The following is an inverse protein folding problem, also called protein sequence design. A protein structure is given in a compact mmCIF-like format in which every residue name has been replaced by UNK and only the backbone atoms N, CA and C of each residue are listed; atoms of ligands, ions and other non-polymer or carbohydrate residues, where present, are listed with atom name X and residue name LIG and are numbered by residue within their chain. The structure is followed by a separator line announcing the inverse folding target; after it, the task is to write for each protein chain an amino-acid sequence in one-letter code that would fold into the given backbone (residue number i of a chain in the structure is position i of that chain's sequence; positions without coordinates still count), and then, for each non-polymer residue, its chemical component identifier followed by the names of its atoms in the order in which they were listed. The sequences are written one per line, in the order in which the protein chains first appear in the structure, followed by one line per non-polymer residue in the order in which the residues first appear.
data_IF_548609758718
#
_entry.id   IF_548609758718
#
_cell.length_a   1.000
_cell.length_b   1.000
_cell.length_c   1.000
_cell.angle_alpha   90.00
_cell.angle_beta   90.00
_cell.angle_gamma   90.00
#
_symmetry.space_group_name_H-M   'P 1'
#
loop_
_entity.id
_entity.type
_entity.pdbx_description
1 polymer ?
#
# COMPACT_ATOMS: atom_id res chain seq x y z
N UNK A 1 -0.69 -20.08 -28.21
CA UNK A 1 -2.21 -20.29 -28.13
C UNK A 1 -2.74 -21.49 -27.28
N UNK A 2 -2.05 -22.70 -26.81
CA UNK A 2 -2.32 -23.94 -25.91
C UNK A 2 -2.11 -22.97 -24.90
N UNK A 3 -0.54 -22.40 -24.42
CA UNK A 3 -0.45 -21.92 -23.20
C UNK A 3 -1.22 -20.84 -22.73
N UNK A 4 -1.70 -19.50 -23.76
CA UNK A 4 -2.91 -18.81 -23.22
C UNK A 4 -3.54 -19.31 -22.57
N UNK A 5 -4.11 -20.82 -22.53
CA UNK A 5 -5.42 -21.12 -22.30
C UNK A 5 -5.26 -21.57 -20.44
N UNK A 6 -3.84 -22.05 -20.53
CA UNK A 6 -3.43 -22.38 -19.21
C UNK A 6 -3.33 -21.29 -18.33
N UNK A 7 -2.56 -19.89 -18.86
CA UNK A 7 -2.38 -19.34 -18.65
C UNK A 7 -4.02 -18.66 -17.50
N UNK A 8 -4.96 -18.67 -18.45
CA UNK A 8 -6.33 -18.18 -18.29
C UNK A 8 -6.37 -18.64 -17.30
N UNK A 9 -6.48 -20.69 -17.15
CA UNK A 9 -7.12 -21.22 -16.46
C UNK A 9 -6.70 -20.87 -14.58
N UNK A 10 -5.54 -20.24 -14.39
CA UNK A 10 -4.93 -19.79 -13.15
C UNK A 10 -5.60 -18.66 -12.71
N UNK A 11 -5.79 -17.89 -13.91
CA UNK A 11 -6.29 -16.31 -13.35
C UNK A 11 -7.58 -16.37 -12.97
N UNK A 12 -8.16 -17.40 -14.00
CA UNK A 12 -9.74 -17.64 -13.19
C UNK A 12 -9.86 -18.51 -11.77
N UNK A 13 -8.64 -19.44 -11.76
CA UNK A 13 -8.73 -19.84 -10.27
C UNK A 13 -8.17 -18.49 -9.09
N UNK A 14 -7.44 -17.76 -9.38
CA UNK A 14 -7.02 -16.40 -8.68
C UNK A 14 -8.57 -15.70 -8.37
N UNK A 15 -9.22 -15.26 -9.59
CA UNK A 15 -10.37 -14.70 -9.75
C UNK A 15 -11.36 -14.99 -8.54
N UNK A 16 -11.46 -16.73 -9.08
CA UNK A 16 -12.82 -16.52 -8.91
C UNK A 16 -12.74 -17.93 -7.46
N UNK A 17 -11.46 -18.46 -7.19
CA UNK A 17 -11.25 -18.78 -5.84
C UNK A 17 -10.99 -18.53 -4.82
N UNK A 18 -11.90 -19.17 -3.19
CA UNK A 18 -11.21 -18.97 -2.04
C UNK A 18 -9.93 -18.98 -1.70
N UNK A 19 -9.06 -18.55 -2.14
CA UNK A 19 -7.62 -18.66 -2.03
C UNK A 19 -6.77 -17.97 -1.95
N UNK A 20 -5.98 -17.94 -0.58
CA UNK A 20 -5.19 -17.08 -0.08
C UNK A 20 -4.24 -16.67 -0.74
N UNK A 21 -3.72 -14.98 -0.06
CA UNK A 21 -2.45 -14.05 -0.90
C UNK A 21 -1.54 -15.09 -1.30
N UNK A 22 -0.83 -16.00 -0.23
CA UNK A 22 0.18 -16.98 -0.65
C UNK A 22 -0.17 -17.91 -1.73
N UNK A 23 -1.32 -18.79 -2.58
CA UNK A 23 -1.83 -19.37 -3.49
C UNK A 23 -2.34 -18.75 -4.03
N UNK A 24 -2.60 -17.44 -4.41
CA UNK A 24 -2.63 -16.73 -5.85
C UNK A 24 -1.20 -16.61 -5.98
N UNK A 25 -0.23 -15.92 -5.35
CA UNK A 25 0.97 -15.78 -5.67
C UNK A 25 1.66 -16.65 -6.26
N UNK A 26 1.24 -17.80 -5.94
CA UNK A 26 1.75 -19.21 -6.74
C UNK A 26 1.38 -19.89 -7.98
N UNK A 27 -0.08 -19.64 -8.18
CA UNK A 27 -0.87 -19.37 -9.04
C UNK A 27 0.03 -18.25 -10.25
N UNK A 28 -0.06 -17.27 -9.48
CA UNK A 28 0.90 -16.34 -10.39
C UNK A 28 2.21 -16.10 -10.75
N UNK A 29 2.80 -16.82 -10.25
CA UNK A 29 4.17 -17.39 -10.71
C UNK A 29 4.11 -18.39 -11.65
N UNK A 30 3.50 -19.31 -11.60
CA UNK A 30 2.96 -20.18 -12.38
C UNK A 30 2.93 -19.88 -13.99
N UNK A 31 1.97 -18.74 -14.05
CA UNK A 31 1.59 -18.07 -14.87
C UNK A 31 2.47 -17.46 -15.74
N UNK A 32 3.61 -16.49 -15.06
CA UNK A 32 4.92 -15.90 -15.63
C UNK A 32 5.64 -16.88 -15.85
N UNK A 33 5.63 -18.05 -15.20
CA UNK A 33 6.71 -18.95 -15.94
C UNK A 33 6.43 -19.76 -17.45
N UNK A 34 4.65 -19.77 -18.03
CA UNK A 34 4.16 -20.55 -18.80
C UNK A 34 4.33 -19.43 -20.36
N UNK A 35 4.42 -18.04 -19.39
CA UNK A 35 4.44 -16.70 -20.14
C UNK A 35 6.27 -17.05 -20.80
N UNK A 36 6.77 -17.06 -19.58
CA UNK A 36 8.61 -16.59 -19.78
C UNK A 36 8.81 -18.18 -21.05
N UNK A 37 8.39 -18.99 -21.14
CA UNK A 37 8.64 -20.52 -21.60
C UNK A 37 8.34 -20.35 -23.02
N UNK A 38 7.12 -18.99 -23.36
CA UNK A 38 6.50 -18.94 -24.95
C UNK A 38 7.09 -17.47 -25.12
N UNK A 39 8.37 -16.65 -24.49
CA UNK A 39 8.60 -15.77 -25.35
C UNK A 39 7.46 -14.34 -25.17
N UNK A 40 6.13 -14.27 -24.33
CA UNK A 40 5.08 -13.44 -24.05
C UNK A 40 5.28 -12.96 -22.76
N UNK A 41 6.16 -11.66 -23.13
CA UNK A 41 6.37 -10.60 -22.27
C UNK A 41 4.93 -9.93 -21.46
N UNK A 42 4.32 -9.62 -22.78
CA UNK A 42 2.65 -9.10 -21.89
C UNK A 42 2.09 -9.65 -21.19
N UNK A 43 1.66 -11.24 -21.35
CA UNK A 43 1.20 -12.04 -20.44
C UNK A 43 2.17 -11.86 -19.02
N UNK A 44 3.47 -12.07 -19.06
CA UNK A 44 5.00 -11.96 -18.06
C UNK A 44 4.48 -10.57 -17.00
N UNK A 45 4.35 -9.35 -17.69
CA UNK A 45 4.07 -8.19 -17.78
C UNK A 45 2.41 -7.73 -16.08
N UNK A 46 1.57 -8.59 -16.93
CA UNK A 46 0.21 -7.93 -16.52
C UNK A 46 0.11 -9.09 -15.35
N UNK A 47 0.66 -10.45 -15.54
CA UNK A 47 0.80 -11.25 -14.03
C UNK A 47 1.87 -10.82 -13.15
N UNK A 48 2.43 -10.26 -13.46
CA UNK A 48 3.60 -9.27 -12.50
C UNK A 48 3.51 -8.55 -11.49
N UNK A 49 2.22 -7.45 -12.34
CA UNK A 49 1.35 -6.54 -11.72
C UNK A 49 0.94 -6.54 -10.27
N UNK A 50 -0.35 -8.05 -10.97
CA UNK A 50 -0.74 -8.96 -9.66
C UNK A 50 -0.13 -9.60 -9.14
N UNK A 51 0.78 -10.17 -9.14
CA UNK A 51 1.80 -10.84 -7.88
C UNK A 51 2.15 -9.88 -7.65
N UNK A 52 2.68 -8.69 -7.55
CA UNK A 52 3.14 -7.42 -6.84
C UNK A 52 1.91 -7.08 -5.84
N UNK A 53 1.05 -6.97 -6.14
CA UNK A 53 -0.66 -6.73 -5.05
C UNK A 53 -0.20 -8.10 -4.06
N UNK A 54 -0.25 -9.57 -4.06
CA UNK A 54 -0.52 -10.39 -3.40
C UNK A 54 1.27 -10.34 -2.79
N UNK A 55 2.45 -10.18 -2.92
CA UNK A 55 3.50 -10.33 -2.50
C UNK A 55 3.30 -8.81 -1.48
N UNK A 56 3.07 -7.67 -1.64
CA UNK A 56 2.68 -6.36 -0.46
C UNK A 56 1.82 -7.10 0.46
N UNK A 57 0.58 -8.18 0.10
CA UNK A 57 -0.26 -8.60 1.26
C UNK A 57 0.74 -9.59 2.08
N UNK A 58 1.34 -10.16 1.62
CA UNK A 58 1.97 -10.60 2.35
C UNK A 58 3.28 -10.11 2.81
N UNK A 59 3.18 -9.58 3.07
CA UNK A 59 4.92 -8.38 3.50
C UNK A 59 6.15 -9.26 2.85
N UNK A 60 6.34 -9.43 1.45
CA UNK A 60 7.46 -9.95 0.70
C UNK A 60 8.01 -8.54 -0.10
N UNK A 61 8.58 -7.78 0.54
CA UNK A 61 8.83 -6.30 0.14
C UNK A 61 10.51 -7.37 -0.64
N UNK A 62 11.00 -7.91 -0.54
CA UNK A 62 12.47 -8.13 -1.74
C UNK A 62 12.13 -8.72 -3.09
N UNK A 63 11.04 -9.64 -2.83
CA UNK A 63 10.30 -10.18 -4.02
C UNK A 63 9.36 -9.28 -4.53
N UNK A 64 8.77 -8.16 -3.86
CA UNK A 64 7.94 -7.50 -4.76
C UNK A 64 8.79 -6.65 -5.46
N UNK A 65 9.76 -6.01 -4.97
CA UNK A 65 11.28 -5.14 -5.66
C UNK A 65 11.63 -6.06 -6.73
N UNK A 66 12.31 -7.25 -6.65
CA UNK A 66 12.75 -8.04 -7.79
C UNK A 66 11.70 -8.14 -8.77
N UNK A 67 10.31 -8.38 -8.98
CA UNK A 67 9.33 -8.64 -9.78
C UNK A 67 9.36 -7.12 -10.47
N UNK A 68 9.12 -6.36 -9.74
CA UNK A 68 9.08 -4.68 -10.20
C UNK A 68 10.23 -4.69 -11.15
N UNK A 69 11.61 -4.92 -10.71
CA UNK A 69 12.78 -4.41 -11.18
C UNK A 69 12.76 -5.00 -12.37
N UNK A 70 12.26 -6.47 -12.69
CA UNK A 70 12.10 -7.14 -14.06
C UNK A 70 10.84 -6.05 -14.98
N UNK A 71 9.71 -6.13 -14.01
CA UNK A 71 8.55 -5.11 -15.04
C UNK A 71 8.87 -4.20 -15.66
N UNK A 72 9.91 -3.65 -14.60
CA UNK A 72 10.14 -2.13 -15.50
C UNK A 72 11.50 -2.26 -16.24
N UNK A 73 12.50 -3.22 -16.16
CA UNK A 73 13.42 -3.75 -17.45
C UNK A 73 12.53 -3.72 -18.50
N UNK A 74 11.75 -4.32 -18.90
CA UNK A 74 10.56 -5.16 -20.05
C UNK A 74 10.01 -3.71 -20.05
N UNK A 75 9.19 -3.08 -19.55
CA UNK A 75 8.59 -2.04 -19.93
C UNK A 75 9.75 -0.63 -20.78
N UNK A 76 10.99 -0.71 -20.30
CA UNK A 76 12.23 0.30 -20.40
C UNK A 76 12.08 -0.67 -21.86
N UNK A 77 12.39 -1.56 -22.31
CA UNK A 77 12.70 -1.86 -23.12
C UNK A 77 11.27 -1.76 -24.44
N UNK A 78 10.37 -2.25 -24.04
CA UNK A 78 8.89 -1.62 -25.16
C UNK A 78 7.62 -1.22 -24.00
N UNK A 79 7.19 0.24 -24.33
CA UNK A 79 6.76 1.04 -24.19
C UNK A 79 5.31 0.72 -24.48
N UNK A 80 4.66 -0.37 -25.44
CA UNK A 80 3.88 -0.39 -25.23
C UNK A 80 3.18 -1.70 -24.61
N UNK A 81 3.92 -2.31 -23.86
CA UNK A 81 3.48 -3.46 -23.06
C UNK A 81 2.20 -3.16 -22.00
N UNK A 82 2.87 -1.91 -21.14
CA UNK A 82 2.12 -1.43 -19.97
C UNK A 82 2.13 0.21 -19.80
N UNK A 83 0.91 0.62 -19.60
CA UNK A 83 0.71 2.26 -19.47
C UNK A 83 1.76 2.45 -18.35
N UNK A 84 2.41 3.43 -18.64
CA UNK A 84 3.59 4.07 -17.23
C UNK A 84 2.78 4.51 -16.35
N UNK A 85 1.01 5.01 -16.52
CA UNK A 85 0.56 5.22 -15.31
C UNK A 85 0.12 3.97 -14.04
N UNK A 86 -0.06 2.91 -15.08
CA UNK A 86 0.20 1.44 -13.98
C UNK A 86 1.68 0.93 -13.41
N UNK A 87 2.62 1.16 -14.56
CA UNK A 87 3.61 1.02 -13.48
C UNK A 87 3.93 2.34 -12.95
N UNK A 88 3.55 3.45 -12.89
CA UNK A 88 4.35 4.18 -11.55
C UNK A 88 3.19 3.78 -10.38
N UNK A 89 1.98 4.08 -10.15
CA UNK A 89 0.67 3.31 -9.44
C UNK A 89 1.64 2.15 -8.00
N UNK A 90 2.24 1.41 -9.03
CA UNK A 90 3.07 0.09 -8.65
C UNK A 90 4.41 0.88 -8.23
N UNK A 91 5.12 1.20 -8.89
CA UNK A 91 5.86 2.25 -8.11
C UNK A 91 6.06 2.81 -6.65
N UNK A 92 5.12 3.08 -6.74
CA UNK A 92 5.15 4.17 -5.32
C UNK A 92 5.12 2.90 -4.18
N UNK A 93 4.39 1.82 -4.23
CA UNK A 93 4.39 0.55 -3.49
C UNK A 93 5.89 0.40 -3.22
N UNK A 94 6.70 0.15 -4.40
CA UNK A 94 7.99 -0.50 -4.15
C UNK A 94 8.63 0.85 -3.65
N UNK A 95 8.38 1.80 -3.79
CA UNK A 95 9.61 2.67 -3.23
C UNK A 95 8.70 2.78 -1.07
N UNK A 96 8.01 2.20 -1.09
CA UNK A 96 7.13 1.83 0.41
C UNK A 96 8.21 0.66 0.87
N UNK A 97 8.13 -0.49 0.23
CA UNK A 97 8.34 -1.33 0.37
C UNK A 97 10.40 -1.70 0.48
N UNK A 98 10.62 -0.68 -0.14
CA UNK A 98 12.59 -0.62 -0.26
C UNK A 98 13.03 -0.14 1.02
N UNK A 99 11.70 0.61 1.81
CA UNK A 99 11.81 1.34 3.64
C UNK A 99 11.77 -0.50 4.43
N UNK A 100 11.45 -1.21 3.73
CA UNK A 100 11.15 -2.48 4.97
C UNK A 100 12.32 -3.06 4.52
N UNK A 101 13.18 -3.22 3.80
CA UNK A 101 14.45 -4.50 2.97
C UNK A 101 15.68 -3.70 3.87
N UNK A 102 16.37 -4.09 4.81
CA UNK A 102 17.16 -3.88 5.55
C UNK A 102 19.06 -3.93 4.76
N UNK A 103 18.85 -4.51 3.42
CA UNK A 103 19.62 -4.59 2.25
C UNK A 103 19.59 -3.36 1.59
N UNK A 104 18.18 -2.62 1.52
CA UNK A 104 18.47 -1.33 0.63
C UNK A 104 19.42 -0.38 1.33
N UNK A 105 20.48 0.38 0.87
CA UNK A 105 20.87 1.34 1.48
C UNK A 105 20.46 2.80 1.40
N UNK A 106 20.12 3.52 2.23
CA UNK A 106 19.86 4.99 2.03
C UNK A 106 20.11 5.34 0.91
N UNK A 107 21.37 5.45 0.14
CA UNK A 107 21.63 5.87 -1.12
C UNK A 107 20.68 5.49 -2.14
N UNK A 108 20.47 4.21 -2.01
CA UNK A 108 19.51 3.50 -3.12
C UNK A 108 18.07 3.35 -2.85
N UNK A 109 17.54 4.00 -1.64
CA UNK A 109 16.22 4.48 -1.18
C UNK A 109 15.77 5.94 -1.92
N UNK A 110 16.85 6.61 -1.67
CA UNK A 110 17.09 7.94 -2.24
C UNK A 110 17.11 8.58 -4.05
N UNK A 111 17.81 7.44 -4.70
CA UNK A 111 17.82 6.99 -6.02
C UNK A 111 16.78 6.47 -6.75
N UNK A 112 15.74 5.93 -5.72
CA UNK A 112 14.85 5.23 -6.25
C UNK A 112 13.36 6.36 -6.10
N UNK A 113 13.30 6.81 -5.16
CA UNK A 113 12.76 8.15 -4.77
C UNK A 113 12.59 9.35 -5.88
N UNK A 114 14.05 9.44 -6.35
CA UNK A 114 14.42 10.82 -7.19
C UNK A 114 13.95 10.02 -8.44
N UNK A 115 13.84 9.06 -8.79
CA UNK A 115 13.70 8.50 -10.24
C UNK A 115 11.92 8.61 -10.50
N UNK A 116 11.29 8.12 -9.41
CA UNK A 116 9.87 7.95 -9.33
C UNK A 116 9.50 9.19 -8.84
N UNK A 117 10.06 10.11 -8.92
CA UNK A 117 9.50 11.62 -8.03
C UNK A 117 9.51 12.14 -9.74
N UNK A 118 10.48 12.05 -11.10
CA UNK A 118 11.17 12.71 -12.02
C UNK A 118 10.15 12.03 -13.15
N UNK A 119 9.83 10.71 -13.39
CA UNK A 119 8.62 10.00 -13.57
C UNK A 119 7.27 10.60 -13.38
N UNK A 120 6.85 10.33 -12.30
CA UNK A 120 5.70 11.23 -11.69
C UNK A 120 5.18 12.37 -12.45
N UNK A 121 6.07 13.50 -12.09
CA UNK A 121 6.19 14.87 -12.65
C UNK A 121 6.16 15.04 -14.01
N UNK A 122 7.18 14.21 -15.20
CA UNK A 122 7.14 14.44 -16.57
C UNK A 122 5.80 13.80 -16.86
N UNK A 123 4.99 12.97 -16.30
CA UNK A 123 3.69 12.43 -16.28
C UNK A 123 2.12 13.13 -16.22
N UNK A 124 3.00 14.50 -15.50
CA UNK A 124 2.08 15.38 -15.30
C UNK A 124 1.50 15.12 -13.88
N UNK A 125 1.54 14.38 -13.05
CA UNK A 125 1.04 14.50 -11.76
C UNK A 125 1.45 15.23 -10.41
N UNK A 126 0.94 15.80 -9.63
CA UNK A 126 1.71 16.75 -8.22
C UNK A 126 3.18 15.55 -7.78
N UNK A 127 3.92 16.54 -7.22
CA UNK A 127 4.81 16.08 -6.40
C UNK A 127 3.93 15.20 -4.94
N UNK A 128 2.84 14.79 -4.68
CA UNK A 128 2.28 15.17 -3.56
C UNK A 128 2.41 13.54 -3.48
N UNK A 129 2.36 12.25 -4.18
CA UNK A 129 2.77 11.10 -3.90
C UNK A 129 4.77 10.88 -3.19
N UNK A 130 5.76 11.88 -4.32
CA UNK A 130 6.72 11.82 -3.22
C UNK A 130 6.73 12.24 -1.89
N UNK A 131 6.17 13.41 -1.80
CA UNK A 131 6.39 14.23 -0.47
C UNK A 131 5.64 13.10 0.44
N UNK A 132 4.34 12.29 0.32
CA UNK A 132 3.39 10.97 0.82
C UNK A 132 4.82 9.85 1.28
N UNK A 133 5.47 9.83 0.50
CA UNK A 133 6.77 8.75 0.68
C UNK A 133 7.74 9.27 1.76
N UNK A 134 7.92 10.56 1.25
CA UNK A 134 8.96 10.95 2.34
C UNK A 134 8.39 10.81 3.78
N UNK A 135 7.54 11.43 3.66
CA UNK A 135 6.68 11.71 5.17
C UNK A 135 6.41 10.20 5.69
N UNK A 136 5.83 9.07 4.77
CA UNK A 136 5.84 7.86 5.50
C UNK A 136 7.29 7.22 5.88
N UNK A 137 8.53 7.34 5.26
CA UNK A 137 9.64 6.93 5.64
C UNK A 137 9.87 7.54 7.01
N UNK A 138 10.02 9.18 7.19
CA UNK A 138 10.34 10.12 8.25
C UNK A 138 9.85 9.52 9.65
N UNK A 139 8.03 9.21 9.38
CA UNK A 139 7.13 8.85 10.14
C UNK A 139 7.91 7.72 11.24
N UNK A 140 8.14 6.59 10.13
CA UNK A 140 8.31 5.33 10.53
C UNK A 140 9.78 5.61 11.24
N UNK A 141 10.75 6.26 10.81
CA UNK A 141 12.15 6.35 11.54
C UNK A 141 11.82 7.26 12.80
N UNK A 142 10.74 7.71 13.41
CA UNK A 142 10.72 8.46 14.49
C UNK A 142 11.05 10.09 14.47
N UNK A 143 11.34 10.34 13.09
CA UNK A 143 12.06 11.78 13.13
C UNK A 143 11.17 12.67 12.34
N UNK A 144 10.28 13.12 13.77
CA UNK A 144 8.71 13.74 12.99
C UNK A 144 8.84 15.01 13.09
N UNK A 145 10.01 15.58 13.25
CA UNK A 145 10.41 17.53 12.64
C UNK A 145 10.46 17.11 11.27
N UNK A 146 11.22 16.45 10.89
CA UNK A 146 10.99 16.00 9.19
C UNK A 146 9.68 15.24 8.34
N UNK A 147 9.22 14.42 9.19
CA UNK A 147 8.10 14.03 9.24
C UNK A 147 6.98 14.90 8.77
N UNK A 148 6.90 16.05 10.04
CA UNK A 148 6.09 17.12 9.71
C UNK A 148 6.31 18.16 8.29
N UNK A 149 7.79 18.48 7.99
CA UNK A 149 8.24 19.34 7.20
C UNK A 149 7.22 18.45 5.87
N UNK A 150 7.66 17.38 5.59
CA UNK A 150 7.11 16.38 4.21
C UNK A 150 5.49 16.70 4.28
N UNK A 151 4.92 16.58 5.76
CA UNK A 151 3.53 16.39 5.53
C UNK A 151 2.93 17.70 5.22
N UNK A 152 3.54 18.75 5.64
CA UNK A 152 3.10 20.15 5.22
C UNK A 152 3.38 20.22 3.60
N UNK A 153 4.72 19.83 2.94
CA UNK A 153 4.75 19.97 1.40
C UNK A 153 3.81 19.36 0.87
N UNK A 154 3.55 17.79 1.40
CA UNK A 154 2.19 17.07 0.97
C UNK A 154 1.00 17.87 0.56
N UNK A 155 0.56 18.40 1.80
CA UNK A 155 -0.64 19.01 1.66
C UNK A 155 -1.28 20.20 0.80
N UNK A 156 0.41 21.14 0.59
CA UNK A 156 0.51 22.39 -0.70
C UNK A 156 0.27 21.51 -1.94
N UNK A 157 0.53 20.30 -2.13
CA UNK A 157 0.62 19.64 -3.38
C UNK A 157 -0.93 19.98 -4.08
N UNK A 158 -1.49 19.71 -4.94
CA UNK A 158 -2.61 18.96 -5.27
C UNK A 158 -2.88 17.60 -5.22
N UNK A 159 -4.01 17.13 -4.72
CA UNK A 159 -3.88 15.68 -4.59
C UNK A 159 -4.82 15.22 -6.42
N UNK A 160 -3.95 14.03 -6.79
CA UNK A 160 -4.44 14.00 -7.89
C UNK A 160 -4.72 11.83 -8.03
N UNK A 161 -4.67 11.33 -9.06
CA UNK A 161 -4.96 10.55 -9.18
C UNK A 161 -3.92 9.05 -8.60
N UNK A 162 -2.34 9.77 -7.99
CA UNK A 162 -1.39 9.05 -8.13
C UNK A 162 -1.64 8.59 -6.20
N UNK A 163 -2.86 9.36 -5.82
CA UNK A 163 -2.88 9.52 -4.11
C UNK A 163 -4.59 9.16 -3.64
N UNK A 164 -4.23 8.41 -2.79
CA UNK A 164 -5.52 7.57 -1.94
C UNK A 164 -5.78 8.50 -0.86
N UNK A 165 -6.99 9.44 -0.89
CA UNK A 165 -6.97 10.40 0.35
C UNK A 165 -7.31 9.70 1.57
N UNK A 166 -7.93 8.30 1.60
CA UNK A 166 -8.32 7.84 3.01
C UNK A 166 -6.94 7.59 3.21
N UNK A 167 -6.08 6.94 2.66
CA UNK A 167 -4.46 6.85 3.15
C UNK A 167 -3.94 7.98 3.60
N UNK A 168 -3.88 8.86 2.69
CA UNK A 168 -3.52 9.92 3.25
C UNK A 168 -3.48 10.05 4.64
N UNK A 169 -5.32 10.78 4.85
CA UNK A 169 -5.73 10.60 6.23
C UNK A 169 -5.55 9.61 7.42
N UNK A 170 -4.86 8.41 6.73
CA UNK A 170 -4.39 7.14 8.11
C UNK A 170 -3.44 7.51 8.59
N UNK A 171 -2.40 8.04 7.27
CA UNK A 171 -0.89 8.26 7.70
C UNK A 171 -0.79 9.52 8.64
N UNK A 172 -1.83 10.68 8.35
CA UNK A 172 -2.03 11.85 9.08
C UNK A 172 -2.34 11.67 10.72
N UNK A 173 -2.85 10.23 11.00
CA UNK A 173 -3.37 10.03 12.27
C UNK A 173 -2.38 9.32 12.92
N UNK A 174 -1.48 8.61 12.46
CA UNK A 174 -0.46 7.91 12.67
C UNK A 174 0.17 8.55 13.43
N UNK A 175 0.54 9.66 12.32
CA UNK A 175 1.73 10.95 13.11
C UNK A 175 1.10 11.89 14.33
N UNK A 176 0.12 12.03 14.54
CA UNK A 176 -0.65 12.68 15.65
C UNK A 176 -0.86 12.00 16.54
N UNK A 177 -1.12 10.61 16.12
CA UNK A 177 -1.40 9.73 17.38
C UNK A 177 -0.26 9.54 18.04
N UNK A 178 1.25 9.13 17.28
CA UNK A 178 2.58 8.71 17.84
C UNK A 178 3.45 10.41 18.77
N UNK A 179 2.95 11.46 18.24
CA UNK A 179 3.01 13.15 19.03
C UNK A 179 2.40 13.02 19.99
N UNK A 180 1.40 12.18 20.37
CA UNK A 180 0.38 12.26 21.69
C UNK A 180 -0.50 13.51 21.22
N UNK A 181 -0.87 13.77 19.74
CA UNK A 181 -1.93 15.07 19.72
C UNK A 181 -3.02 14.09 19.59
N UNK A 182 -3.88 13.33 20.34
CA UNK A 182 -5.28 12.97 20.20
C UNK A 182 -6.05 13.56 19.70
N UNK A 183 -6.23 14.86 20.35
CA UNK A 183 -7.42 15.86 19.63
C UNK A 183 -7.36 15.69 18.16
N UNK A 184 -6.31 16.54 18.23
CA UNK A 184 -6.14 16.62 16.66
C UNK A 184 -6.47 15.92 15.47
N UNK A 185 -5.72 14.47 16.06
CA UNK A 185 -5.56 13.10 15.41
C UNK A 185 -7.45 12.54 15.24
N UNK A 186 -8.29 12.97 16.07
CA UNK A 186 -9.52 12.72 16.05
C UNK A 186 -10.28 13.24 15.37
N UNK A 187 -9.91 15.19 15.50
CA UNK A 187 -10.71 15.85 14.47
C UNK A 187 -10.11 15.85 13.03
N UNK A 188 -9.03 15.11 12.69
CA UNK A 188 -8.73 14.90 11.13
C UNK A 188 -9.18 13.89 10.70
N UNK A 189 -8.91 12.75 11.87
CA UNK A 189 -10.03 11.25 11.17
C UNK A 189 -11.74 11.63 10.97
N UNK A 190 -12.39 12.46 10.77
CA UNK A 190 -13.29 12.87 11.19
C UNK A 190 -14.09 12.21 9.37
N UNK A 191 -13.55 12.53 8.39
CA UNK A 191 -13.67 12.63 6.70
C UNK A 191 -13.89 10.71 6.95
N UNK A 192 -12.73 9.97 7.47
CA UNK A 192 -12.51 8.53 7.68
C UNK A 192 -13.81 7.90 8.59
N UNK A 193 -14.09 8.71 9.49
CA UNK A 193 -15.04 8.56 10.57
C UNK A 193 -16.48 8.04 10.03
N UNK A 194 -16.74 9.52 9.67
CA UNK A 194 -18.29 9.43 9.25
C UNK A 194 -18.35 8.99 7.21
N UNK A 195 -17.28 7.75 7.18
CA UNK A 195 -17.50 7.42 5.61
C UNK A 195 -17.42 8.24 4.66
N UNK A 196 -17.06 9.47 4.66
CA UNK A 196 -17.21 10.62 3.33
C UNK A 196 -15.64 10.31 2.25
N UNK A 197 -14.46 9.78 3.06
CA UNK A 197 -13.65 9.46 2.12
C UNK A 197 -13.33 7.54 2.78
N UNK A 198 -13.18 6.64 1.70
CA UNK A 198 -13.20 5.12 2.41
C UNK A 198 -12.17 4.73 1.17
N UNK A 199 -11.56 3.70 1.97
CA UNK A 199 -10.66 2.49 1.23
C UNK A 199 -10.82 1.28 1.87
N UNK A 200 -10.19 0.38 1.04
CA UNK A 200 -10.54 -1.18 1.68
C UNK A 200 -10.04 -1.50 3.19
N UNK A 201 -8.67 -0.38 3.64
CA UNK A 201 -8.49 -0.67 5.10
C UNK A 201 -8.27 0.40 5.75
N UNK A 202 -7.91 1.71 5.44
CA UNK A 202 -7.74 2.71 6.00
C UNK A 202 -8.61 2.86 6.79
N UNK A 203 -10.09 2.47 6.98
CA UNK A 203 -11.07 3.01 8.06
C UNK A 203 -10.83 1.96 8.58
N UNK A 204 -10.73 0.94 8.17
CA UNK A 204 -10.80 -0.47 9.49
C UNK A 204 -9.50 0.55 10.68
N UNK A 205 -8.27 0.67 9.79
CA UNK A 205 -7.35 0.67 10.48
C UNK A 205 -7.19 2.18 11.42
N UNK A 206 -8.17 3.10 11.18
CA UNK A 206 -8.33 4.64 11.91
C UNK A 206 -9.16 4.14 13.05
N UNK A 207 -10.23 3.59 12.71
CA UNK A 207 -10.96 2.95 13.65
C UNK A 207 -10.29 2.04 14.70
N UNK A 208 -9.19 1.09 14.36
CA UNK A 208 -8.34 0.78 15.59
C UNK A 208 -7.84 1.27 15.99
N UNK A 209 -6.79 2.31 15.58
CA UNK A 209 -5.82 3.02 15.90
C UNK A 209 -6.83 4.07 17.62
N UNK A 210 -7.61 4.54 16.45
CA UNK A 210 -8.40 5.64 17.79
C UNK A 210 -9.19 4.63 18.41
N UNK A 211 -9.23 3.16 18.75
CA UNK A 211 -9.94 2.74 19.64
C UNK A 211 -8.62 2.78 21.18
N UNK A 212 -7.60 2.12 20.27
CA UNK A 212 -6.49 2.09 21.41
C UNK A 212 -6.11 2.98 21.95
N UNK A 213 -5.94 4.59 20.93
CA UNK A 213 -5.39 5.85 21.62
C UNK A 213 -6.31 6.60 22.55
N UNK A 214 -7.36 6.08 21.73
CA UNK A 214 -8.76 7.03 23.11
C UNK A 214 -8.75 6.67 24.49
N UNK A 215 -8.08 4.69 24.53
CA UNK A 215 -8.08 4.56 25.75
C UNK A 215 -6.98 4.88 26.49
N UNK A 216 -6.12 5.06 25.94
CA UNK A 216 -4.80 5.78 26.38
C UNK A 216 -5.28 6.80 26.98
N UNK A 217 -5.86 7.69 26.45
CA UNK A 217 -6.06 8.93 26.26
C UNK A 217 -7.35 9.56 27.38
N UNK A 218 -8.12 8.39 27.98
CA UNK A 218 -9.02 8.51 29.21
C UNK A 218 -10.05 8.87 28.80
N UNK A 219 -10.54 8.59 27.19
CA UNK A 219 -11.30 8.99 26.14
C UNK A 219 -12.28 7.55 26.18
N UNK A 220 -12.77 6.60 27.07
CA UNK A 220 -13.73 5.31 27.27
C UNK A 220 -14.91 5.50 25.94
N UNK A 221 -15.42 6.62 26.01
CA UNK A 221 -16.78 6.76 25.36
C UNK A 221 -16.31 6.94 23.66
N UNK A 222 -15.34 7.72 23.47
CA UNK A 222 -14.71 7.29 21.71
C UNK A 222 -14.20 6.21 21.70
N UNK A 223 -13.09 5.42 22.73
CA UNK A 223 -12.98 4.46 22.48
C UNK A 223 -13.96 3.37 22.26
N UNK A 224 -14.74 3.33 22.97
CA UNK A 224 -16.05 2.23 23.08
C UNK A 224 -16.88 2.35 21.29
N UNK A 225 -16.99 3.52 20.99
CA UNK A 225 -17.44 3.90 19.68
C UNK A 225 -16.90 3.29 18.14
N UNK A 226 -16.02 3.88 18.42
CA UNK A 226 -14.71 3.34 17.81
C UNK A 226 -14.65 1.49 17.37
N UNK A 227 -14.39 0.96 18.56
CA UNK A 227 -14.23 -0.13 18.47
C UNK A 227 -15.76 -0.93 18.04
N UNK A 228 -16.98 -0.65 18.50
CA UNK A 228 -17.95 -0.89 17.87
C UNK A 228 -18.20 -0.28 16.04
N UNK A 229 -17.53 0.37 15.72
CA UNK A 229 -17.19 0.91 13.90
C UNK A 229 -16.35 -0.52 13.34
N UNK A 230 -15.34 -0.65 13.95
CA UNK A 230 -14.38 -1.93 13.80
C UNK A 230 -14.81 -3.11 13.48
N UNK A 231 -15.54 -3.13 14.90
CA UNK A 231 -16.62 -4.71 14.21
C UNK A 231 -17.56 -4.70 13.21
N UNK A 232 -17.99 -4.14 13.00
CA UNK A 232 -18.78 -3.56 11.97
C UNK A 232 -18.18 -3.83 10.50
N UNK A 233 -16.87 -3.02 10.29
CA UNK A 233 -16.02 -3.17 9.58
C UNK A 233 -15.18 -4.36 9.05
N UNK A 234 -15.57 -5.71 10.20
CA UNK A 234 -14.73 -6.61 10.22
C UNK A 234 -15.71 -7.39 9.70
N UNK A 235 -17.03 -7.51 9.90
CA UNK A 235 -17.98 -8.45 9.45
C UNK A 235 -18.03 -8.78 8.15
N UNK A 236 -17.94 -10.06 7.65
CA UNK A 236 -17.81 -10.52 6.57
C UNK A 236 -16.52 -10.72 5.87
N UNK A 237 -15.26 -10.10 6.66
CA UNK A 237 -14.01 -10.17 6.41
C UNK A 237 -13.20 -10.98 7.66
N UNK A 238 -13.77 -12.27 8.23
CA UNK A 238 -13.10 -12.81 8.96
C UNK A 238 -11.93 -13.67 9.09
N UNK A 239 -11.82 -14.23 7.62
CA UNK A 239 -10.93 -14.92 6.51
C UNK A 239 -9.89 -13.88 6.35
N UNK A 240 -10.16 -12.73 5.97
CA UNK A 240 -8.47 -12.22 5.62
C UNK A 240 -7.86 -11.85 6.31
N UNK A 241 -6.63 -13.12 6.55
CA UNK A 241 -5.08 -12.71 6.65
C UNK A 241 -5.06 -11.64 6.74
N UNK A 242 -4.94 -10.95 6.52
CA UNK A 242 -4.20 -9.26 5.88
C UNK A 242 -4.95 -8.78 7.31
N UNK A 243 -6.37 -8.40 7.23
CA UNK A 243 -6.12 -7.81 8.47
C UNK A 243 -6.22 -8.49 9.84
N UNK A 244 -5.86 -9.76 10.20
CA UNK A 244 -5.30 -10.35 11.43
C UNK A 244 -4.42 -9.85 11.53
N UNK A 245 -3.40 -9.17 10.76
CA UNK A 245 -1.93 -8.67 11.47
C UNK A 245 -2.38 -7.21 12.03
N UNK A 246 -3.67 -6.73 12.04
CA UNK A 246 -3.96 -5.28 12.16
C UNK A 246 -4.60 -5.68 13.41
N UNK A 247 -5.40 -6.56 13.79
CA UNK A 247 -6.16 -7.08 14.90
C UNK A 247 -5.35 -7.52 16.27
N UNK A 248 -4.15 -8.38 15.24
CA UNK A 248 -3.21 -8.86 16.32
C UNK A 248 -2.50 -7.69 16.78
N UNK A 249 -1.88 -6.78 16.20
CA UNK A 249 -1.12 -5.83 17.21
C UNK A 249 -2.58 -5.13 17.78
N UNK A 250 -3.84 -4.92 18.01
CA UNK A 250 -4.61 -4.88 18.76
C UNK A 250 -4.83 -5.64 20.29
N UNK A 251 -4.95 -6.91 19.59
CA UNK A 251 -4.94 -7.89 20.67
C UNK A 251 -3.11 -8.04 21.64
N UNK A 252 -2.25 -7.66 21.62
CA UNK A 252 -0.90 -7.78 21.89
C UNK A 252 -0.78 -6.02 23.09
N UNK A 253 -2.12 -5.12 22.77
CA UNK A 253 -2.07 -3.83 23.26
C UNK A 253 -3.34 -3.82 24.79
N UNK A 254 -4.00 -5.07 24.30
CA UNK A 254 -5.40 -4.81 25.64
C UNK A 254 -5.09 -6.08 26.52
#
# INVERSE_FOLDING_TARGET
MKYTLEIQKRLLQVENGNLSPHEKALLLKEAISIADENDDPQWAVEMGLDLIYELNLLSQAEEEIAVFSRILDDYENNKDLISENDILWKYKWICGAAFDVPEVSQSQIDAILEDFKIRTLRNGYSARAYYHLLFLHYNRMRQYDLAKEYADKMLSEKLDDMMCEACELNLLLDYYLETGRFDEAYQRAQPLINKQVTCYEANLRAFLKLAYYAQKAGKPEIASDMCARAEEALAGREKDEYLLLYIGQFIIYN
#
